data_IF_747103696797
#
_entry.id   IF_747103696797
#
_cell.length_a   1.000
_cell.length_b   1.000
_cell.length_c   1.000
_cell.angle_alpha   90.00
_cell.angle_beta   90.00
_cell.angle_gamma   90.00
#
_symmetry.space_group_name_H-M   'P 1'
#
loop_
_entity.id
_entity.type
_entity.pdbx_description
1 polymer ?
#
# COMPACT_ATOMS: atom_id res chain seq x y z
N UNK A 1 -7.98 27.94 13.11
CA UNK A 1 -7.18 26.98 12.20
C UNK A 1 -6.10 26.49 12.62
N UNK A 2 -6.12 26.13 14.06
CA UNK A 2 -4.36 25.88 14.32
C UNK A 2 -3.87 24.53 13.36
N UNK A 3 -2.71 24.72 12.74
CA UNK A 3 -2.20 23.69 12.65
C UNK A 3 -1.46 22.45 12.80
N UNK A 4 -2.15 21.33 12.50
CA UNK A 4 -1.96 20.64 13.39
C UNK A 4 -0.71 19.46 12.77
N UNK A 5 0.42 19.17 13.54
CA UNK A 5 1.73 18.67 13.35
C UNK A 5 1.08 17.04 12.86
N UNK A 6 1.24 16.79 11.65
CA UNK A 6 1.18 15.05 11.71
C UNK A 6 1.42 14.15 12.29
N UNK A 7 3.09 14.46 12.58
CA UNK A 7 3.83 13.46 13.38
C UNK A 7 3.15 13.44 14.94
N UNK A 8 2.98 14.63 15.51
CA UNK A 8 2.21 14.75 17.04
C UNK A 8 0.55 13.55 17.31
N UNK A 9 -0.05 14.13 16.04
CA UNK A 9 -0.72 12.95 15.54
C UNK A 9 -0.55 11.66 15.83
N UNK A 10 0.63 11.55 15.13
CA UNK A 10 0.62 9.71 15.38
C UNK A 10 1.00 9.93 16.48
N UNK A 11 1.85 10.13 17.50
CA UNK A 11 2.21 9.90 18.49
C UNK A 11 1.16 9.85 19.42
N UNK A 12 0.30 10.80 19.43
CA UNK A 12 -0.79 10.86 20.18
C UNK A 12 -1.69 9.43 19.90
N UNK A 13 -2.25 8.90 18.83
CA UNK A 13 -2.46 8.27 18.70
C UNK A 13 -2.07 6.59 18.78
N UNK A 14 -0.39 6.35 18.78
CA UNK A 14 0.31 5.34 19.21
C UNK A 14 0.25 5.25 20.88
N UNK A 15 0.45 6.59 21.53
CA UNK A 15 0.19 6.64 22.99
C UNK A 15 -1.04 5.74 23.98
N UNK A 16 -2.04 6.74 22.76
CA UNK A 16 -3.97 6.03 22.70
C UNK A 16 -3.53 4.31 22.27
N UNK A 17 -2.78 3.40 21.47
CA UNK A 17 -2.84 2.68 21.32
C UNK A 17 -2.52 1.72 22.39
N UNK A 18 -1.58 2.28 22.83
CA UNK A 18 -0.44 1.61 24.14
C UNK A 18 -1.16 1.63 25.50
N UNK A 19 -1.83 3.03 25.49
CA UNK A 19 -2.37 2.82 27.09
C UNK A 19 -3.94 2.34 26.90
N UNK A 20 -4.95 2.01 25.78
CA UNK A 20 -5.78 1.48 25.10
C UNK A 20 -5.43 -0.42 25.53
N UNK A 21 -4.67 -0.55 25.51
CA UNK A 21 -4.15 -1.78 24.89
C UNK A 21 -4.39 -2.72 23.54
N UNK A 22 -4.12 -3.75 23.38
CA UNK A 22 -4.64 -3.88 21.61
C UNK A 22 -6.14 -4.33 21.28
N UNK A 23 -6.46 -3.05 20.70
CA UNK A 23 -8.04 -2.48 20.65
C UNK A 23 -8.81 -3.92 20.33
N UNK A 24 -7.63 -4.97 19.81
CA UNK A 24 -9.04 -6.21 18.87
C UNK A 24 -9.02 -6.87 20.36
N UNK A 25 -8.13 -7.11 21.61
CA UNK A 25 -8.57 -7.64 22.80
C UNK A 25 -9.94 -7.05 23.68
N UNK A 26 -10.22 -5.74 23.56
CA UNK A 26 -10.51 -4.93 24.40
C UNK A 26 -12.29 -4.88 23.38
N UNK A 27 -12.42 -4.90 22.03
CA UNK A 27 -13.47 -4.98 21.07
C UNK A 27 -13.45 -6.44 20.99
N UNK A 28 -13.30 -7.45 21.57
CA UNK A 28 -13.40 -8.80 21.58
C UNK A 28 -15.01 -8.98 21.98
N UNK A 29 -15.93 -8.80 21.23
CA UNK A 29 -16.90 -10.32 20.89
C UNK A 29 -16.77 -11.04 21.17
N UNK A 30 -15.61 -11.67 20.97
CA UNK A 30 -15.26 -13.17 21.30
C UNK A 30 -15.28 -13.06 23.32
N UNK A 31 -15.55 -12.85 23.74
CA UNK A 31 -16.02 -12.83 25.24
C UNK A 31 -17.52 -13.53 25.58
N UNK A 32 -18.16 -13.73 24.26
CA UNK A 32 -19.60 -14.79 24.33
C UNK A 32 -18.39 -16.02 24.99
N UNK A 33 -17.71 -16.48 23.71
CA UNK A 33 -17.33 -17.78 24.40
C UNK A 33 -16.19 -18.40 25.38
N UNK A 34 -16.26 -17.27 26.25
CA UNK A 34 -15.35 -17.34 27.43
C UNK A 34 -16.29 -18.00 28.01
N UNK A 35 -16.73 -18.91 29.20
CA UNK A 35 -17.54 -19.90 30.44
C UNK A 35 -16.60 -18.56 31.50
N UNK A 36 -18.23 -18.20 31.97
CA UNK A 36 -18.43 -17.37 33.35
C UNK A 36 -17.68 -17.92 34.85
N UNK A 37 -17.11 -19.28 34.40
CA UNK A 37 -16.42 -19.93 35.74
C UNK A 37 -15.07 -19.40 36.10
N UNK A 38 -14.71 -19.23 37.37
CA UNK A 38 -13.61 -18.65 38.01
C UNK A 38 -12.39 -19.77 37.61
N UNK A 39 -11.73 -19.67 37.64
CA UNK A 39 -10.31 -20.25 37.56
C UNK A 39 -10.14 -20.56 39.03
N UNK A 40 -10.39 -21.79 39.66
CA UNK A 40 -10.00 -22.04 40.92
C UNK A 40 -10.34 -23.83 41.05
N UNK A 41 -10.18 -24.63 39.94
CA UNK A 41 -10.48 -25.92 40.41
C UNK A 41 -9.64 -26.72 39.38
N UNK A 42 -8.13 -26.80 39.19
CA UNK A 42 -7.44 -28.03 39.41
C UNK A 42 -7.21 -28.80 40.35
N UNK A 43 -7.67 -29.93 39.39
CA UNK A 43 -7.18 -31.33 39.96
C UNK A 43 -8.69 -32.08 40.21
N UNK A 44 -9.10 -33.06 39.62
CA UNK A 44 -9.51 -33.97 39.16
C UNK A 44 -9.94 -34.59 38.19
N UNK A 45 -8.79 -35.07 37.39
CA UNK A 45 -8.88 -36.41 36.51
C UNK A 45 -8.55 -37.31 37.20
N UNK A 46 -10.16 -38.25 37.23
CA UNK A 46 -10.03 -40.05 37.00
C UNK A 46 -11.39 -40.11 37.25
N UNK A 47 -11.79 -41.09 36.18
CA UNK A 47 -12.55 -41.87 35.95
C UNK A 47 -14.53 -41.24 36.44
N UNK A 48 -15.43 -41.35 35.73
CA UNK A 48 -16.70 -42.36 35.96
C UNK A 48 -17.37 -42.14 34.24
N UNK A 49 -17.64 -43.54 33.75
CA UNK A 49 -18.22 -43.09 32.87
C UNK A 49 -19.37 -41.94 32.58
N UNK A 50 -19.24 -42.00 31.31
CA UNK A 50 -20.35 -41.74 29.69
C UNK A 50 -21.65 -41.70 30.84
N UNK A 51 -22.11 -40.82 30.81
CA UNK A 51 -23.49 -40.20 30.84
C UNK A 51 -23.56 -38.45 29.76
N UNK A 52 -24.20 -39.05 28.63
CA UNK A 52 -24.59 -38.21 27.95
C UNK A 52 -25.84 -37.10 28.08
N UNK A 53 -25.61 -36.09 28.93
CA UNK A 53 -26.26 -34.87 29.47
C UNK A 53 -25.40 -33.67 29.78
N UNK A 54 -24.01 -33.53 30.23
CA UNK A 54 -23.30 -31.97 30.15
C UNK A 54 -22.94 -31.42 29.02
N UNK A 55 -23.40 -30.71 28.93
CA UNK A 55 -23.02 -29.41 28.07
C UNK A 55 -21.49 -28.87 27.85
N UNK A 56 -20.61 -29.04 29.19
CA UNK A 56 -19.94 -28.60 29.45
C UNK A 56 -18.36 -28.74 28.97
N UNK A 57 -18.36 -30.37 28.00
CA UNK A 57 -17.27 -30.85 27.88
C UNK A 57 -17.67 -30.92 26.07
N UNK A 58 -17.14 -29.12 25.67
CA UNK A 58 -16.86 -28.90 24.29
C UNK A 58 -15.64 -28.55 23.94
N UNK A 59 -14.45 -28.93 23.76
CA UNK A 59 -13.75 -28.76 23.18
C UNK A 59 -13.92 -27.89 21.76
N UNK A 60 -13.79 -26.15 21.82
CA UNK A 60 -13.39 -25.72 20.59
C UNK A 60 -14.97 -25.68 19.60
N UNK A 61 -15.91 -25.25 20.12
CA UNK A 61 -16.83 -25.09 18.89
C UNK A 61 -16.97 -24.40 17.71
N UNK A 62 -16.70 -24.90 16.70
CA UNK A 62 -16.93 -24.27 15.27
C UNK A 62 -18.15 -23.53 14.83
N UNK A 63 -18.31 -22.98 14.34
CA UNK A 63 -19.81 -22.07 14.24
C UNK A 63 -20.74 -22.71 13.32
N UNK A 64 -20.71 -24.11 12.71
CA UNK A 64 -21.52 -24.59 12.34
C UNK A 64 -22.09 -25.83 13.66
N UNK A 65 -21.16 -26.39 14.25
CA UNK A 65 -21.51 -26.82 15.01
C UNK A 65 -22.54 -25.76 16.46
N UNK A 66 -22.89 -25.07 16.23
CA UNK A 66 -23.26 -24.36 17.19
C UNK A 66 -24.77 -24.20 16.74
N UNK A 67 -24.80 -23.69 15.27
CA UNK A 67 -25.82 -23.82 14.96
C UNK A 67 -27.39 -24.69 14.73
N UNK A 68 -26.11 -26.46 14.39
CA UNK A 68 -26.81 -27.70 14.86
C UNK A 68 -27.01 -27.93 16.63
N UNK A 69 -26.55 -27.26 17.01
CA UNK A 69 -26.75 -27.46 18.71
C UNK A 69 -27.78 -26.26 18.89
N UNK A 70 -28.12 -25.25 18.47
CA UNK A 70 -29.56 -24.53 18.54
C UNK A 70 -30.64 -25.22 18.36
N UNK A 71 -30.45 -25.96 17.09
CA UNK A 71 -31.59 -26.87 16.52
C UNK A 71 -32.17 -27.65 17.52
N UNK A 72 -31.58 -28.22 17.81
CA UNK A 72 -31.39 -29.41 18.78
C UNK A 72 -32.19 -29.26 20.25
N UNK A 73 -31.64 -27.78 21.02
CA UNK A 73 -32.34 -27.42 22.04
C UNK A 73 -33.54 -26.87 21.61
N UNK A 74 -33.70 -25.95 20.44
CA UNK A 74 -35.02 -25.75 20.19
C UNK A 74 -35.90 -26.59 19.95
N UNK A 75 -35.46 -27.89 19.30
CA UNK A 75 -36.38 -28.91 19.22
C UNK A 75 -36.88 -29.71 20.92
N UNK A 76 -35.61 -30.11 21.42
CA UNK A 76 -35.78 -30.58 23.02
C UNK A 76 -37.07 -29.52 24.23
N UNK A 77 -36.54 -28.26 23.78
CA UNK A 77 -37.03 -27.45 24.72
C UNK A 77 -38.85 -27.56 24.06
N UNK A 78 -38.99 -27.44 23.01
CA UNK A 78 -40.37 -27.46 22.27
C UNK A 78 -40.73 -28.94 22.99
N UNK A 79 -40.35 -29.96 23.05
CA UNK A 79 -41.12 -30.78 23.65
C UNK A 79 -41.16 -31.05 25.06
N UNK A 80 -40.36 -30.72 25.69
CA UNK A 80 -40.32 -30.28 27.06
C UNK A 80 -41.32 -29.56 27.34
N UNK A 81 -41.72 -28.28 26.95
CA UNK A 81 -42.75 -27.58 27.03
C UNK A 81 -43.60 -27.77 26.73
N UNK A 82 -44.04 -29.26 25.26
CA UNK A 82 -45.04 -29.26 25.44
C UNK A 82 -45.55 -30.55 26.37
N UNK A 83 -44.99 -31.27 26.85
CA UNK A 83 -44.90 -32.17 27.72
C UNK A 83 -45.13 -31.43 29.50
N UNK A 84 -44.50 -31.13 29.79
CA UNK A 84 -44.68 -30.35 30.85
C UNK A 84 -45.92 -29.39 31.00
N UNK A 85 -46.87 -29.00 29.96
CA UNK A 85 -48.05 -28.35 30.10
C UNK A 85 -49.26 -29.10 30.46
N UNK A 86 -48.84 -30.28 29.27
CA UNK A 86 -49.78 -31.35 28.94
C UNK A 86 -49.69 -32.07 30.25
N UNK A 87 -48.29 -32.57 31.42
CA UNK A 87 -48.40 -32.98 32.42
C UNK A 87 -49.37 -31.84 33.79
N UNK A 88 -48.87 -31.07 33.54
CA UNK A 88 -49.00 -29.79 34.40
C UNK A 88 -51.34 -29.68 34.42
N UNK A 89 -51.63 -29.62 32.87
CA UNK A 89 -53.09 -29.46 32.75
C UNK A 89 -53.33 -30.76 33.05
N UNK A 90 -53.32 -32.37 33.12
CA UNK A 90 -53.82 -33.17 33.13
C UNK A 90 -53.90 -33.33 34.87
N UNK A 91 -52.75 -32.83 35.44
CA UNK A 91 -53.02 -32.83 36.90
C UNK A 91 -54.00 -32.15 37.54
N UNK A 92 -53.59 -30.64 37.31
CA UNK A 92 -54.63 -29.74 37.68
C UNK A 92 -56.03 -30.06 37.23
N UNK A 93 -56.42 -30.78 36.25
CA UNK A 93 -57.62 -31.24 35.81
C UNK A 93 -58.43 -32.34 36.78
N UNK A 94 -57.13 -33.40 36.97
CA UNK A 94 -57.88 -34.48 37.79
C UNK A 94 -57.71 -33.91 39.45
N UNK A 95 -57.51 -33.23 39.76
CA UNK A 95 -56.91 -31.96 41.13
C UNK A 95 -58.74 -31.36 40.86
N UNK A 96 -59.06 -30.46 40.27
CA UNK A 96 -59.86 -30.37 39.73
C UNK A 96 -61.00 -30.63 40.37
N UNK A 97 -61.37 -32.33 39.73
CA UNK A 97 -62.60 -33.07 39.67
C UNK A 97 -62.32 -34.20 40.74
N UNK A 98 -61.54 -34.63 41.33
CA UNK A 98 -61.37 -34.98 42.66
C UNK A 98 -60.87 -34.27 44.01
N UNK A 99 -60.94 -33.31 44.32
CA UNK A 99 -60.68 -32.17 45.20
C UNK A 99 -61.76 -32.06 45.79
N UNK A 100 -62.15 -32.20 47.08
CA UNK A 100 -62.73 -31.95 47.80
C UNK A 100 -62.90 -30.36 48.36
N UNK A 101 -63.68 -29.36 48.20
CA UNK A 101 -65.07 -29.46 47.16
C UNK A 101 -64.28 -29.75 45.36
N UNK A 102 -65.13 -29.83 44.81
CA UNK A 102 -64.58 -29.73 43.55
C UNK A 102 -64.32 -28.30 42.84
N UNK A 103 -63.76 -28.44 42.24
CA UNK A 103 -63.51 -26.86 41.88
C UNK A 103 -64.16 -26.67 40.08
N UNK A 104 -65.29 -25.83 40.72
CA UNK A 104 -66.58 -25.47 39.20
C UNK A 104 -65.99 -24.18 38.66
N UNK A 105 -65.24 -24.16 37.69
CA UNK A 105 -64.86 -22.72 37.17
C UNK A 105 -65.94 -22.04 36.82
N UNK A 106 -66.72 -20.76 37.47
CA UNK A 106 -67.68 -20.25 36.68
C UNK A 106 -67.70 -19.95 35.46
N UNK A 107 -69.16 -19.26 34.95
CA UNK A 107 -68.49 -18.74 33.60
C UNK A 107 -68.20 -17.55 33.32
N UNK A 108 -68.57 -17.06 34.77
CA UNK A 108 -67.71 -15.18 34.93
C UNK A 108 -66.82 -15.13 35.12
N UNK A 109 -65.82 -16.34 35.85
CA UNK A 109 -64.48 -16.41 36.30
C UNK A 109 -63.58 -16.63 35.03
N UNK A 110 -64.20 -17.48 34.08
CA UNK A 110 -63.94 -17.90 32.49
C UNK A 110 -63.63 -16.50 31.93
N UNK A 111 -64.59 -15.74 31.83
CA UNK A 111 -65.00 -14.66 31.19
C UNK A 111 -63.57 -13.64 31.69
N UNK A 112 -63.79 -13.10 33.40
CA UNK A 112 -62.30 -12.25 33.60
C UNK A 112 -61.35 -12.94 33.07
N UNK A 113 -61.09 -14.35 33.80
CA UNK A 113 -59.54 -14.77 32.91
C UNK A 113 -59.27 -14.43 31.68
N UNK A 114 -60.25 -14.62 30.93
CA UNK A 114 -60.14 -14.31 29.45
C UNK A 114 -60.12 -13.24 28.61
N UNK A 115 -60.56 -11.73 29.61
CA UNK A 115 -59.90 -10.65 29.22
C UNK A 115 -58.24 -10.40 29.72
N UNK A 116 -58.39 -10.61 31.38
CA UNK A 116 -56.97 -10.76 31.66
C UNK A 116 -56.13 -10.80 30.41
N UNK A 117 -55.99 -12.38 30.17
CA UNK A 117 -55.15 -12.98 29.28
C UNK A 117 -55.13 -12.42 27.69
N UNK A 118 -56.22 -11.84 27.92
CA UNK A 118 -56.26 -10.78 26.06
C UNK A 118 -55.42 -9.55 26.71
N UNK A 119 -55.55 -8.82 27.93
CA UNK A 119 -54.50 -7.78 28.03
C UNK A 119 -52.93 -8.37 28.13
N UNK A 120 -52.87 -9.41 28.83
CA UNK A 120 -51.29 -9.60 28.81
C UNK A 120 -50.51 -10.16 27.46
N UNK A 121 -51.70 -10.97 26.59
CA UNK A 121 -51.21 -11.27 25.32
C UNK A 121 -50.59 -9.74 24.26
N UNK A 122 -51.88 -8.78 24.49
CA UNK A 122 -51.37 -7.24 23.71
C UNK A 122 -49.94 -7.32 24.07
N UNK A 123 -49.75 -7.06 25.50
CA UNK A 123 -48.83 -6.74 25.96
C UNK A 123 -47.51 -7.19 26.11
N UNK A 124 -47.51 -8.80 25.58
CA UNK A 124 -46.20 -9.51 25.26
C UNK A 124 -46.44 -9.35 23.74
N UNK A 125 -47.34 -8.52 23.09
CA UNK A 125 -47.09 -8.86 21.54
C UNK A 125 -46.58 -7.39 20.80
N UNK A 126 -46.76 -6.15 22.00
CA UNK A 126 -46.46 -4.94 21.93
C UNK A 126 -44.40 -4.94 22.28
N UNK A 127 -44.25 -6.13 23.79
CA UNK A 127 -42.93 -5.78 23.71
C UNK A 127 -42.55 -6.46 22.90
N UNK A 128 -42.63 -7.64 22.25
CA UNK A 128 -42.16 -8.69 21.15
C UNK A 128 -41.51 -7.92 19.86
N UNK A 129 -42.89 -6.80 19.42
CA UNK A 129 -42.63 -5.99 18.74
C UNK A 129 -41.60 -4.77 19.02
N UNK A 130 -41.55 -4.43 19.55
CA UNK A 130 -40.22 -3.62 20.26
C UNK A 130 -38.97 -4.26 20.60
N UNK A 131 -38.70 -5.38 21.07
CA UNK A 131 -37.64 -6.18 20.77
C UNK A 131 -37.41 -6.92 19.83
N UNK A 132 -37.94 -7.01 18.46
CA UNK A 132 -37.46 -7.06 17.12
C UNK A 132 -37.35 -5.97 16.42
N UNK A 133 -38.07 -4.76 16.25
CA UNK A 133 -37.08 -3.45 16.10
C UNK A 133 -36.29 -3.00 16.37
N UNK A 134 -35.23 -3.41 18.23
CA UNK A 134 -34.50 -3.01 18.76
C UNK A 134 -33.29 -4.23 18.25
N UNK A 135 -33.63 -5.25 17.76
CA UNK A 135 -33.03 -6.25 17.11
C UNK A 135 -32.42 -5.80 15.59
N UNK A 136 -33.66 -5.69 15.40
CA UNK A 136 -33.19 -4.74 13.92
C UNK A 136 -32.25 -3.50 13.70
N UNK A 137 -32.11 -2.48 14.55
CA UNK A 137 -31.83 -1.68 14.89
C UNK A 137 -30.05 -1.86 15.42
N UNK A 138 -30.23 -2.60 16.08
CA UNK A 138 -28.73 -3.33 16.59
C UNK A 138 -28.09 -4.35 15.70
N UNK A 139 -28.43 -4.98 14.52
CA UNK A 139 -28.03 -5.39 13.41
C UNK A 139 -27.61 -4.62 12.54
N UNK A 140 -28.70 -3.72 11.95
CA UNK A 140 -28.15 -2.97 11.38
C UNK A 140 -26.75 -1.58 11.42
N UNK A 141 -26.61 -1.38 12.81
CA UNK A 141 -25.69 -0.32 13.53
C UNK A 141 -24.74 -1.61 13.79
N UNK A 142 -24.63 -3.17 13.59
CA UNK A 142 -23.65 -3.59 13.77
C UNK A 142 -22.98 -3.75 12.32
N UNK A 143 -23.68 -3.99 11.63
CA UNK A 143 -23.35 -3.85 10.33
C UNK A 143 -22.54 -3.17 9.43
N UNK A 144 -23.13 -1.41 9.83
CA UNK A 144 -22.54 0.02 9.92
C UNK A 144 -20.68 -0.14 10.35
N UNK A 145 -21.01 -0.36 11.57
CA UNK A 145 -20.01 -0.29 12.28
C UNK A 145 -18.65 -1.26 11.94
N UNK A 146 -18.83 -2.55 11.58
CA UNK A 146 -18.17 -3.66 11.01
C UNK A 146 -17.60 -3.03 9.74
N UNK A 147 -18.39 -1.94 8.97
CA UNK A 147 -17.55 -1.44 7.15
C UNK A 147 -16.70 -0.41 7.72
N UNK A 148 -17.43 0.32 8.67
CA UNK A 148 -16.54 1.72 9.33
C UNK A 148 -14.97 1.14 9.92
N UNK A 149 -14.81 0.21 10.53
CA UNK A 149 -13.92 -0.25 11.26
C UNK A 149 -13.29 -0.85 9.73
N UNK A 150 -13.69 -2.01 8.98
CA UNK A 150 -12.97 -2.59 8.28
C UNK A 150 -12.34 -1.23 7.09
N UNK A 151 -12.81 0.05 7.05
CA UNK A 151 -12.26 0.88 6.01
C UNK A 151 -11.11 1.62 6.88
N UNK A 152 -11.43 1.66 8.35
CA UNK A 152 -10.27 2.27 8.97
C UNK A 152 -9.22 1.37 9.25
N UNK A 153 -9.25 -0.22 9.28
CA UNK A 153 -8.13 -0.82 8.80
C UNK A 153 -7.47 -0.71 7.74
N UNK A 154 -8.16 -0.80 6.22
CA UNK A 154 -7.89 -0.42 5.19
C UNK A 154 -6.65 1.21 5.13
N UNK A 155 -7.27 2.29 5.54
CA UNK A 155 -6.44 3.00 5.49
C UNK A 155 -5.62 3.50 6.76
N UNK A 156 -5.23 2.85 7.25
CA UNK A 156 -4.64 2.90 8.55
C UNK A 156 -3.06 1.69 8.18
N UNK A 157 -3.67 0.71 6.99
CA UNK A 157 -2.58 0.10 6.26
C UNK A 157 -2.21 0.70 5.37
N UNK A 158 -2.91 1.50 4.39
CA UNK A 158 -1.95 2.95 3.56
C UNK A 158 -1.46 3.60 3.91
N UNK A 159 -1.73 4.23 5.49
CA UNK A 159 -1.02 5.58 6.12
C UNK A 159 0.55 4.37 6.67
N UNK A 160 0.78 3.21 7.64
CA UNK A 160 1.91 2.17 7.46
C UNK A 160 2.85 2.67 6.05
N UNK A 161 1.76 2.36 5.13
CA UNK A 161 2.97 2.50 3.80
C UNK A 161 3.27 3.55 3.19
N UNK A 162 2.68 4.39 3.23
CA UNK A 162 3.09 5.57 2.79
C UNK A 162 4.61 6.75 2.96
N UNK A 163 5.25 5.92 4.44
CA UNK A 163 6.09 6.61 4.27
C UNK A 163 7.60 6.33 3.87
N UNK A 164 7.14 4.81 4.08
CA UNK A 164 8.33 4.18 3.07
C UNK A 164 8.44 4.41 1.63
N UNK A 165 7.05 4.81 1.03
CA UNK A 165 6.96 5.31 -0.12
C UNK A 165 7.37 6.36 -0.39
N UNK A 166 7.66 7.50 0.64
CA UNK A 166 7.84 8.62 0.55
C UNK A 166 9.32 9.25 0.46
N UNK A 167 9.75 8.41 1.40
CA UNK A 167 11.26 7.82 1.75
C UNK A 167 12.10 7.21 0.37
N UNK A 168 11.38 6.44 -0.46
CA UNK A 168 11.80 5.72 -2.02
C UNK A 168 11.81 7.03 -2.70
N UNK A 169 10.62 7.64 -2.78
CA UNK A 169 10.51 8.58 -3.92
C UNK A 169 11.19 9.78 -3.52
N UNK A 170 11.85 10.48 -2.52
CA UNK A 170 12.86 10.89 -1.87
C UNK A 170 14.14 10.88 -2.48
N UNK A 171 14.64 9.39 -2.04
CA UNK A 171 15.65 8.99 -2.52
C UNK A 171 16.21 9.12 -4.04
N UNK A 172 15.15 8.76 -4.63
CA UNK A 172 14.74 8.72 -6.31
C UNK A 172 15.11 10.33 -6.68
N UNK A 173 14.40 11.09 -6.37
CA UNK A 173 14.93 12.38 -6.40
C UNK A 173 15.81 13.02 -6.36
N UNK A 174 16.77 12.28 -5.17
CA UNK A 174 18.13 13.10 -4.54
C UNK A 174 18.93 12.07 -5.63
N UNK A 175 18.74 10.86 -6.11
CA UNK A 175 19.45 10.50 -7.24
C UNK A 175 19.48 10.80 -8.72
N UNK A 176 18.03 11.76 -9.26
CA UNK A 176 18.52 11.82 -10.39
C UNK A 176 18.56 13.67 -10.05
N UNK A 177 18.08 13.93 -8.93
CA UNK A 177 19.30 15.71 -8.88
C UNK A 177 20.65 15.42 -8.89
N UNK A 178 21.42 14.31 -8.58
CA UNK A 178 22.84 13.77 -8.56
C UNK A 178 23.13 13.68 -9.55
N UNK A 179 22.61 12.89 -10.62
CA UNK A 179 22.96 12.37 -11.61
C UNK A 179 22.84 14.03 -12.93
N UNK A 180 21.48 14.85 -12.50
CA UNK A 180 21.48 16.14 -13.58
C UNK A 180 22.45 17.03 -12.73
N UNK A 181 22.94 17.12 -12.13
CA UNK A 181 24.52 17.69 -11.14
C UNK A 181 25.74 17.42 -12.12
N UNK A 182 25.72 15.76 -12.31
CA UNK A 182 26.68 15.90 -12.71
C UNK A 182 26.79 16.03 -14.51
N UNK A 183 26.08 15.45 -15.00
CA UNK A 183 24.98 15.85 -16.56
C UNK A 183 25.57 17.50 -16.20
N UNK A 184 24.98 18.24 -15.33
CA UNK A 184 25.39 19.61 -15.54
C UNK A 184 26.96 20.01 -16.01
N UNK A 185 27.78 19.69 -15.02
CA UNK A 185 29.41 19.71 -15.06
C UNK A 185 30.15 19.53 -16.11
N UNK A 186 29.69 18.32 -16.68
CA UNK A 186 29.82 17.47 -17.86
C UNK A 186 29.77 18.72 -19.18
N UNK A 187 28.73 18.45 -19.18
CA UNK A 187 27.93 19.48 -20.92
C UNK A 187 27.66 20.78 -20.23
N UNK A 188 28.05 21.77 -19.96
CA UNK A 188 27.70 23.07 -20.06
C UNK A 188 27.17 23.72 -20.95
N UNK A 189 27.67 23.32 -22.24
CA UNK A 189 27.34 23.51 -23.61
C UNK A 189 25.67 22.87 -23.94
N UNK A 190 25.44 22.10 -23.28
CA UNK A 190 24.22 21.21 -23.89
C UNK A 190 22.76 21.58 -22.82
N UNK A 191 23.20 22.22 -22.01
CA UNK A 191 22.06 22.61 -20.94
C UNK A 191 21.78 23.87 -21.34
N UNK A 192 22.31 24.28 -22.14
CA UNK A 192 21.47 26.05 -22.75
C UNK A 192 20.37 26.29 -23.06
N UNK A 193 19.51 27.04 -22.65
CA UNK A 193 17.97 27.13 -23.01
C UNK A 193 17.62 27.54 -24.20
N UNK A 194 16.76 27.12 -25.07
CA UNK A 194 16.67 27.32 -26.88
C UNK A 194 16.74 28.32 -27.37
N UNK A 195 16.66 29.53 -27.11
CA UNK A 195 17.28 30.81 -27.52
C UNK A 195 19.01 31.01 -27.57
N UNK A 196 19.51 30.40 -26.50
CA UNK A 196 20.97 30.53 -26.64
C UNK A 196 21.69 29.15 -27.39
N UNK A 197 21.23 28.00 -27.18
CA UNK A 197 21.38 27.04 -28.25
C UNK A 197 21.21 27.20 -29.51
N UNK A 198 20.14 28.10 -30.09
CA UNK A 198 19.85 28.63 -31.63
C UNK A 198 21.16 29.79 -31.75
N UNK A 199 21.82 30.41 -31.00
CA UNK A 199 22.55 31.52 -31.03
C UNK A 199 24.16 30.59 -31.74
N UNK A 200 24.71 29.78 -30.59
CA UNK A 200 25.62 29.08 -30.61
C UNK A 200 26.14 28.20 -31.78
N UNK A 201 24.51 27.55 -32.18
CA UNK A 201 24.83 26.80 -33.66
C UNK A 201 24.83 27.76 -34.45
N UNK A 202 24.22 28.92 -34.95
CA UNK A 202 24.49 29.66 -35.80
C UNK A 202 25.78 30.19 -35.89
N UNK A 203 26.27 30.96 -34.69
CA UNK A 203 28.16 30.92 -34.26
C UNK A 203 29.04 29.86 -35.15
N UNK A 204 28.40 28.71 -34.73
CA UNK A 204 29.58 27.32 -35.29
C UNK A 204 29.33 27.22 -36.67
N UNK A 205 27.92 27.09 -37.30
CA UNK A 205 28.04 27.43 -38.78
C UNK A 205 28.75 28.13 -39.34
N UNK A 206 28.33 29.44 -39.07
CA UNK A 206 29.42 30.81 -39.83
C UNK A 206 30.87 30.04 -39.31
N UNK A 207 31.64 29.48 -38.08
CA UNK A 207 33.00 29.53 -38.33
C UNK A 207 32.80 28.40 -39.41
N UNK A 208 32.47 27.53 -39.35
CA UNK A 208 32.42 26.03 -40.14
C UNK A 208 32.04 26.65 -41.65
N UNK A 209 31.71 27.87 -41.92
CA UNK A 209 31.58 28.20 -43.56
C UNK A 209 32.60 28.85 -43.48
N UNK A 210 33.40 29.65 -42.39
CA UNK A 210 34.83 30.45 -42.96
C UNK A 210 36.01 29.59 -42.74
N UNK A 211 36.04 28.40 -42.16
CA UNK A 211 36.53 27.18 -42.44
C UNK A 211 36.73 26.78 -43.61
N UNK A 212 35.63 26.01 -43.95
CA UNK A 212 35.55 25.58 -45.65
C UNK A 212 35.65 26.66 -46.78
N UNK A 213 35.51 27.70 -46.16
CA UNK A 213 36.46 28.74 -47.25
C UNK A 213 37.95 29.14 -47.51
N UNK A 214 38.45 28.75 -46.35
CA UNK A 214 39.76 28.75 -45.98
C UNK A 214 40.51 27.70 -46.46
N UNK A 215 39.76 26.91 -46.56
CA UNK A 215 40.12 25.26 -47.49
C UNK A 215 40.31 25.32 -48.53
N UNK A 216 38.91 25.71 -48.99
CA UNK A 216 38.85 25.98 -50.76
C UNK A 216 40.16 26.76 -50.81
N UNK A 217 40.28 27.95 -50.29
CA UNK A 217 41.15 29.09 -50.99
C UNK A 217 42.69 28.60 -50.99
N UNK A 218 42.89 27.52 -49.64
CA UNK A 218 44.26 26.64 -49.49
C UNK A 218 44.38 25.67 -50.58
N UNK A 219 42.85 25.09 -50.88
CA UNK A 219 43.18 24.06 -51.80
C UNK A 219 43.14 24.65 -53.22
N UNK A 220 43.07 25.76 -53.45
CA UNK A 220 43.08 26.23 -54.74
C UNK A 220 44.68 26.72 -54.89
N UNK A 221 45.20 27.37 -54.21
CA UNK A 221 46.11 28.12 -54.20
C UNK A 221 47.86 26.78 -54.11
N UNK A 222 47.41 25.44 -53.36
CA UNK A 222 48.03 25.03 -53.24
C UNK A 222 49.02 23.90 -54.86
N UNK A 223 47.94 24.06 -55.68
CA UNK A 223 48.74 23.35 -56.96
C UNK A 223 49.46 24.38 -57.71
N UNK A 224 49.28 25.99 -57.25
CA UNK A 224 50.13 26.78 -57.47
C UNK A 224 51.21 27.09 -57.10
N UNK A 225 51.27 26.70 -55.97
CA UNK A 225 52.95 27.40 -55.06
C UNK A 225 53.28 25.83 -55.04
N UNK A 226 52.79 24.50 -55.28
CA UNK A 226 53.65 23.32 -55.75
C UNK A 226 54.60 23.69 -57.00
N UNK A 227 53.88 24.50 -57.78
CA UNK A 227 54.07 24.55 -59.59
C UNK A 227 54.98 25.65 -59.39
N UNK A 228 55.60 26.72 -58.69
CA UNK A 228 56.30 27.96 -58.30
C UNK A 228 57.82 27.13 -57.55
N UNK A 229 57.25 26.23 -56.50
CA UNK A 229 58.79 25.75 -55.65
C UNK A 229 58.89 24.61 -56.74
N UNK A 230 58.41 23.48 -57.79
CA UNK A 230 59.18 23.14 -58.29
C UNK A 230 59.47 23.50 -59.16
N UNK A 231 59.64 24.90 -59.96
CA UNK A 231 60.37 25.68 -60.77
C UNK A 231 61.74 26.33 -60.57
N UNK A 232 61.44 27.11 -59.09
CA UNK A 232 62.49 27.06 -58.32
C UNK A 232 63.57 26.10 -58.02
N UNK A 233 62.84 25.03 -57.67
CA UNK A 233 63.70 23.90 -57.36
C UNK A 233 64.61 23.39 -58.85
N UNK A 234 64.09 24.09 -60.07
CA UNK A 234 64.47 23.87 -60.68
C UNK A 234 65.93 24.51 -61.68
N UNK A 235 65.33 25.56 -60.96
CA UNK A 235 66.56 26.75 -61.09
C UNK A 235 67.69 26.70 -60.29
N UNK A 236 67.04 26.52 -59.39
CA UNK A 236 67.97 26.24 -58.24
C UNK A 236 69.34 24.94 -58.53
N UNK A 237 68.76 23.86 -59.01
CA UNK A 237 69.75 23.07 -59.59
C UNK A 237 70.24 23.42 -60.79
N UNK A 238 69.72 24.32 -61.62
CA UNK A 238 70.26 24.82 -62.90
C UNK A 238 71.82 25.62 -62.53
N UNK A 239 71.59 26.34 -61.58
CA UNK A 239 72.36 27.11 -60.59
C UNK A 239 73.36 25.99 -60.30
N UNK A 240 72.97 25.65 -59.25
CA UNK A 240 74.04 24.76 -58.45
C UNK A 240 75.05 23.76 -59.70
N UNK A 241 74.41 23.61 -60.75
CA UNK A 241 75.14 22.83 -61.98
C UNK A 241 75.91 23.79 -62.41
N UNK A 242 75.78 24.93 -62.98
CA UNK A 242 76.00 26.11 -63.40
C UNK A 242 77.10 26.57 -62.61
N UNK A 243 77.35 26.68 -60.85
CA UNK A 243 78.19 27.12 -60.25
C UNK A 243 79.47 25.80 -60.38
N UNK A 244 78.74 24.64 -60.30
CA UNK A 244 79.92 23.30 -60.31
C UNK A 244 80.32 23.27 -61.65
N UNK A 245 80.29 23.66 -62.43
CA UNK A 245 80.71 23.98 -63.92
C UNK A 245 81.68 24.79 -64.03
N UNK A 246 81.58 26.28 -62.99
CA UNK A 246 82.43 27.33 -63.34
C UNK A 246 83.02 26.85 -62.47
N UNK A 247 83.51 26.46 -61.25
CA UNK A 247 84.30 25.73 -60.14
C UNK A 247 85.51 25.30 -61.03
N UNK A 248 85.64 24.60 -61.19
CA UNK A 248 86.72 24.02 -62.42
C UNK A 248 87.51 24.84 -63.46
N UNK A 249 86.60 25.97 -63.47
CA UNK A 249 87.23 26.92 -64.76
C UNK A 249 87.95 28.07 -64.11
N UNK A 250 87.78 28.24 -62.78
CA UNK A 250 88.26 29.39 -62.09
C UNK A 250 89.72 28.61 -61.12
N UNK A 251 89.70 27.30 -61.21
CA UNK A 251 90.63 26.99 -60.59
C UNK A 251 91.62 26.54 -61.96
N UNK A 252 91.18 26.06 -63.05
CA UNK A 252 92.38 26.69 -64.01
C UNK A 252 92.74 27.69 -64.56
N UNK A 253 92.13 29.17 -63.85
CA UNK A 253 92.61 30.11 -64.21
C UNK A 253 93.47 30.55 -63.04
N UNK A 254 93.14 30.18 -61.89
CA UNK A 254 93.99 30.72 -61.06
C UNK A 254 94.87 29.75 -60.59
N UNK A 255 95.25 28.39 -61.58
CA UNK A 255 96.18 27.72 -61.69
C UNK A 255 97.41 28.31 -63.00
N UNK A 256 96.68 28.80 -63.86
CA UNK A 256 97.66 29.63 -65.05
C UNK A 256 98.18 31.00 -64.58
N UNK A 257 97.89 31.52 -63.50
CA UNK A 257 98.38 32.90 -62.73
C UNK A 257 99.48 32.34 -62.15
N UNK A 258 100.10 31.36 -61.74
CA UNK A 258 101.06 30.79 -60.62
C UNK A 258 102.10 30.35 -61.52
N UNK A 259 102.46 30.22 -62.77
CA UNK A 259 103.30 29.44 -63.36
C UNK A 259 103.85 30.32 -64.30
N UNK A 260 104.56 31.64 -64.24
CA UNK A 260 105.47 32.19 -64.66
C UNK A 260 105.95 33.35 -63.91
N UNK A 261 107.41 32.84 -63.44
CA UNK A 261 108.79 33.56 -63.12
C UNK A 261 108.68 32.42 -62.07
#
# INVERSE_FOLDING_TARGET
MSDINPAETLEQLQQLQKESGDLKSQLAILRISEPIFSPDAENQSQSLSKRTSDASAIDNPTPASLEADLTHYKELFSKLRFSYVEQVTKEKFLRAIVGDPPLVVGHNENVELETQLAEVKAELKASKEEVRMMIEEMEKTGRDLANRYNNVELQMTQLSTLPESIENLESTIAELRAKQASDAEASSSQNLPLPATLSLVAEREAELAALNRQLAAVQNALPRKTREAEAMERELGALNDGSQRRSPRLERLRGKARGRK
#
